data_IF_930758754619
#
_entry.id   IF_930758754619
#
_cell.length_a   1.000
_cell.length_b   1.000
_cell.length_c   1.000
_cell.angle_alpha   90.00
_cell.angle_beta   90.00
_cell.angle_gamma   90.00
#
_symmetry.space_group_name_H-M   'P 1'
#
loop_
_entity.id
_entity.type
_entity.pdbx_description
1 polymer ?
#
# COMPACT_ATOMS: atom_id res chain seq x y z
N UNK A 1 -1.62 22.86 41.53
CA UNK A 1 -1.83 22.05 42.91
C UNK A 1 -1.37 20.78 41.94
N UNK A 2 -0.04 20.81 42.83
CA UNK A 2 1.29 19.67 42.31
C UNK A 2 0.45 18.29 42.98
N UNK A 3 0.31 17.08 42.76
CA UNK A 3 0.29 15.99 43.58
C UNK A 3 1.55 15.12 43.25
N UNK A 4 2.60 15.21 44.08
CA UNK A 4 3.69 14.03 43.95
C UNK A 4 3.15 12.62 44.93
N UNK A 5 3.70 11.54 44.10
CA UNK A 5 3.03 9.94 44.83
C UNK A 5 4.42 9.89 45.15
N UNK A 6 4.91 9.84 46.40
CA UNK A 6 6.01 9.15 46.79
C UNK A 6 5.88 7.89 47.10
N UNK A 7 6.27 6.61 46.67
CA UNK A 7 6.72 5.59 46.75
C UNK A 7 7.73 4.93 47.85
N UNK A 8 7.73 4.66 49.13
CA UNK A 8 8.44 4.43 49.97
C UNK A 8 8.70 3.25 50.42
N UNK A 9 9.94 2.38 50.22
CA UNK A 9 10.35 1.36 50.20
C UNK A 9 10.96 0.85 51.57
N UNK A 10 10.73 0.01 52.08
CA UNK A 10 11.27 -0.63 53.45
C UNK A 10 12.86 -0.88 53.46
N UNK A 11 13.86 -0.90 53.88
CA UNK A 11 14.63 -1.14 54.33
C UNK A 11 14.70 -2.42 55.61
N UNK A 12 15.16 -3.74 55.51
CA UNK A 12 15.80 -4.26 56.53
C UNK A 12 17.29 -4.80 56.30
N UNK A 13 18.10 -4.04 56.97
CA UNK A 13 19.57 -4.78 56.99
C UNK A 13 19.89 -6.14 57.94
N UNK A 14 20.79 -6.88 57.67
CA UNK A 14 21.27 -7.65 58.74
C UNK A 14 22.53 -7.94 57.92
N UNK A 15 23.22 -7.33 58.55
CA UNK A 15 25.33 -7.97 58.44
C UNK A 15 25.09 -9.12 58.92
N UNK A 16 26.00 -9.85 58.16
CA UNK A 16 26.58 -11.24 59.06
C UNK A 16 28.27 -10.74 58.73
N UNK A 17 28.66 -10.65 59.80
CA UNK A 17 30.14 -10.44 60.05
C UNK A 17 30.85 -12.23 60.22
N UNK A 18 31.29 -12.76 58.48
CA UNK A 18 32.00 -14.13 58.73
C UNK A 18 33.80 -14.02 58.95
N UNK A 19 34.77 -14.33 60.03
CA UNK A 19 35.15 -14.12 60.52
C UNK A 19 36.42 -15.36 59.87
N UNK A 20 37.36 -14.95 59.13
CA UNK A 20 38.40 -15.69 58.80
C UNK A 20 39.36 -15.99 59.69
N UNK A 21 40.10 -17.10 59.92
CA UNK A 21 41.66 -17.66 60.89
C UNK A 21 42.82 -17.58 59.95
N UNK A 22 43.65 -16.40 60.39
CA UNK A 22 44.99 -16.14 59.47
C UNK A 22 45.80 -17.59 59.78
N UNK A 23 45.99 -18.24 58.73
CA UNK A 23 47.24 -19.06 58.64
C UNK A 23 48.45 -18.64 57.79
N UNK A 24 49.61 -18.67 58.85
CA UNK A 24 51.48 -18.15 57.97
C UNK A 24 51.68 -19.32 57.39
N UNK A 25 51.84 -19.61 56.10
CA UNK A 25 51.73 -20.52 55.61
C UNK A 25 53.12 -20.55 53.96
N UNK A 26 54.47 -20.25 54.12
CA UNK A 26 55.23 -19.85 53.55
C UNK A 26 55.46 -20.65 52.30
N UNK A 27 54.92 -21.07 51.29
CA UNK A 27 55.30 -21.84 50.37
C UNK A 27 55.20 -20.83 48.88
N UNK A 28 56.42 -21.13 48.32
CA UNK A 28 57.17 -20.69 46.90
C UNK A 28 55.83 -21.29 45.88
N UNK A 29 55.09 -20.01 45.14
CA UNK A 29 54.20 -20.79 44.34
C UNK A 29 54.96 -19.90 43.25
N UNK A 30 55.13 -21.30 41.97
CA UNK A 30 55.83 -21.11 40.53
C UNK A 30 54.80 -20.54 39.99
N UNK A 31 54.79 -19.46 39.35
CA UNK A 31 53.98 -18.57 38.85
C UNK A 31 53.83 -19.29 37.02
N UNK A 32 52.99 -19.81 36.85
CA UNK A 32 52.33 -20.25 35.70
C UNK A 32 52.08 -19.45 34.56
N UNK A 33 52.74 -18.98 33.61
CA UNK A 33 52.65 -18.43 32.24
C UNK A 33 51.54 -18.72 31.45
N UNK A 34 50.25 -18.24 32.01
CA UNK A 34 48.74 -18.75 31.32
C UNK A 34 48.92 -17.88 29.82
N UNK A 35 49.22 -18.18 28.93
CA UNK A 35 49.42 -17.75 27.73
C UNK A 35 47.74 -17.53 27.31
N UNK A 36 47.19 -16.27 27.49
CA UNK A 36 46.11 -15.91 26.28
C UNK A 36 45.92 -15.74 25.31
N UNK A 37 45.57 -17.56 24.62
CA UNK A 37 44.72 -17.39 23.51
C UNK A 37 43.60 -16.39 23.10
N UNK A 38 44.05 -15.23 22.54
CA UNK A 38 42.21 -14.79 22.21
C UNK A 38 41.77 -15.35 20.68
N UNK A 39 40.33 -15.37 21.82
CA UNK A 39 39.36 -16.85 20.85
C UNK A 39 38.91 -15.18 19.93
N UNK A 40 39.30 -15.17 18.64
CA UNK A 40 38.77 -14.91 17.87
C UNK A 40 37.13 -15.21 17.27
N UNK A 41 36.77 -14.29 18.56
CA UNK A 41 34.79 -14.98 17.76
C UNK A 41 34.41 -14.09 16.38
N UNK A 42 34.57 -14.67 15.30
CA UNK A 42 33.70 -14.33 14.10
C UNK A 42 32.47 -13.39 14.61
N UNK A 43 33.00 -11.94 14.59
CA UNK A 43 31.33 -11.18 14.69
C UNK A 43 30.63 -11.84 13.28
N UNK A 44 30.00 -12.84 13.38
CA UNK A 44 28.69 -12.83 12.50
C UNK A 44 27.61 -10.91 12.24
N UNK A 45 28.64 -10.84 11.16
CA UNK A 45 27.81 -9.36 10.50
C UNK A 45 26.64 -9.95 10.15
N UNK A 46 25.61 -9.99 10.94
CA UNK A 46 24.09 -10.38 9.94
C UNK A 46 23.93 -9.14 8.95
N UNK A 47 23.96 -9.51 7.68
CA UNK A 47 23.49 -8.76 6.60
C UNK A 47 21.96 -8.06 6.92
N UNK A 48 21.87 -7.24 7.25
CA UNK A 48 20.44 -6.63 6.82
C UNK A 48 19.11 -7.16 6.10
N UNK A 49 18.14 -7.66 6.60
CA UNK A 49 17.36 -8.89 5.56
C UNK A 49 16.94 -7.96 4.43
N UNK A 50 17.85 -8.05 3.38
CA UNK A 50 17.14 -8.06 1.63
C UNK A 50 15.89 -8.16 1.71
N UNK A 51 15.14 -7.47 1.76
CA UNK A 51 14.14 -7.15 1.39
C UNK A 51 13.45 -7.33 -0.10
N UNK A 52 13.32 -8.62 -0.61
CA UNK A 52 12.97 -8.76 -1.87
C UNK A 52 11.96 -7.97 -2.62
N UNK A 53 11.89 -7.06 -3.49
CA UNK A 53 11.23 -6.60 -3.96
C UNK A 53 10.25 -7.14 -4.41
N UNK A 54 9.10 -6.43 -5.44
CA UNK A 54 8.08 -7.06 -6.14
C UNK A 54 8.24 -8.70 -6.65
N UNK A 55 7.12 -9.75 -6.64
CA UNK A 55 7.64 -11.41 -6.84
C UNK A 55 7.36 -11.23 -8.73
N UNK A 56 8.51 -10.54 -9.31
CA UNK A 56 8.65 -10.62 -10.64
C UNK A 56 7.87 -12.02 -11.56
N UNK A 57 8.64 -13.11 -11.00
CA UNK A 57 8.28 -14.16 -11.74
C UNK A 57 6.52 -14.46 -11.66
N UNK A 58 6.04 -13.95 -10.14
CA UNK A 58 4.54 -14.42 -10.24
C UNK A 58 4.03 -13.56 -10.89
N UNK A 59 4.10 -12.01 -11.04
CA UNK A 59 3.86 -11.31 -11.65
C UNK A 59 3.68 -11.68 -13.13
N UNK A 60 4.77 -12.02 -14.44
CA UNK A 60 4.92 -12.97 -15.02
C UNK A 60 4.56 -13.99 -15.30
N UNK A 61 3.99 -15.08 -14.22
CA UNK A 61 2.87 -16.31 -14.85
C UNK A 61 1.07 -15.47 -14.43
N UNK A 62 1.39 -14.96 -13.61
CA UNK A 62 -0.46 -13.96 -14.00
C UNK A 62 -0.42 -13.32 -14.86
N UNK A 63 0.33 -12.86 -15.85
CA UNK A 63 0.17 -11.98 -17.08
C UNK A 63 0.01 -13.39 -18.06
N UNK A 64 1.33 -14.51 -18.20
CA UNK A 64 0.74 -15.55 -19.24
C UNK A 64 -0.48 -15.90 -19.13
N UNK A 65 -1.07 -16.11 -17.95
CA UNK A 65 -2.31 -16.63 -17.34
C UNK A 65 -3.40 -16.13 -17.75
N UNK A 66 -3.18 -14.67 -17.88
CA UNK A 66 -4.62 -14.10 -18.43
C UNK A 66 -4.43 -13.10 -19.94
N UNK A 67 -3.76 -13.11 -20.50
CA UNK A 67 -3.34 -12.41 -21.55
C UNK A 67 -4.35 -13.11 -23.04
N UNK A 68 -4.09 -14.21 -22.53
CA UNK A 68 -5.05 -15.36 -23.97
C UNK A 68 -6.28 -14.84 -23.30
N UNK A 69 -7.29 -14.39 -22.28
CA UNK A 69 -9.05 -14.87 -21.90
C UNK A 69 -8.97 -13.72 -22.03
N UNK A 70 -8.09 -12.41 -22.42
CA UNK A 70 -8.42 -10.64 -22.26
C UNK A 70 -9.42 -10.53 -23.83
N UNK A 71 -10.63 -10.53 -23.39
CA UNK A 71 -11.79 -10.20 -24.66
C UNK A 71 -11.99 -8.68 -24.73
N UNK A 72 -11.61 -7.55 -23.61
CA UNK A 72 -11.99 -6.59 -23.99
C UNK A 72 -11.15 -5.90 -23.49
N UNK A 73 -10.48 -4.97 -24.69
CA UNK A 73 -9.09 -3.89 -24.45
C UNK A 73 -7.70 -4.93 -25.31
N UNK A 74 -6.67 -4.73 -25.08
CA UNK A 74 -5.73 -5.24 -25.79
C UNK A 74 -4.63 -4.90 -24.53
N UNK A 75 -3.85 -6.18 -24.34
CA UNK A 75 -2.71 -6.28 -23.25
C UNK A 75 -1.28 -5.64 -24.25
N UNK A 76 -0.72 -4.24 -23.36
CA UNK A 76 0.50 -3.89 -23.50
C UNK A 76 1.78 -4.13 -22.51
N UNK A 77 2.95 -3.91 -23.03
CA UNK A 77 3.88 -3.89 -22.20
C UNK A 77 4.73 -2.59 -22.01
N UNK A 78 4.28 -2.04 -20.66
CA UNK A 78 4.93 -0.85 -20.38
C UNK A 78 6.26 -1.52 -19.47
N UNK A 79 7.05 -0.46 -19.47
CA UNK A 79 8.76 -0.61 -19.11
C UNK A 79 8.63 0.33 -17.78
N UNK A 80 9.23 -0.59 -16.77
CA UNK A 80 9.48 0.97 -15.44
C UNK A 80 10.14 0.31 -14.61
N UNK A 81 11.62 0.93 -14.22
CA UNK A 81 12.57 0.49 -13.40
C UNK A 81 13.83 -0.99 -13.84
N UNK A 82 13.61 -1.07 -15.23
CA UNK A 82 14.53 -1.96 -15.54
C UNK A 82 13.60 -3.50 -16.11
N UNK A 83 12.34 -2.96 -16.01
CA UNK A 83 11.60 -4.48 -15.82
C UNK A 83 9.74 -4.06 -17.14
N UNK A 84 9.91 -5.20 -17.32
CA UNK A 84 8.41 -4.88 -18.32
C UNK A 84 7.39 -5.47 -17.03
N UNK A 85 5.94 -5.00 -17.27
CA UNK A 85 4.66 -5.51 -16.55
C UNK A 85 3.74 -5.60 -17.76
N UNK A 86 3.04 -5.93 -17.11
CA UNK A 86 1.30 -5.77 -17.42
C UNK A 86 0.79 -4.55 -17.62
N UNK A 87 0.28 -4.22 -18.53
CA UNK A 87 -0.96 -3.26 -18.69
C UNK A 87 -2.08 -3.97 -19.33
N UNK A 88 -2.90 -3.57 -19.33
CA UNK A 88 -4.61 -3.97 -20.60
C UNK A 88 -5.02 -2.25 -20.91
N UNK A 89 -5.37 -1.75 -21.85
CA UNK A 89 -5.79 -0.96 -22.63
C UNK A 89 -6.95 -0.90 -23.16
N UNK A 90 -7.88 0.00 -23.25
CA UNK A 90 -9.46 -0.13 -23.90
C UNK A 90 -9.35 1.18 -23.83
N UNK A 91 -9.90 1.42 -25.06
CA UNK A 91 -10.18 2.56 -25.81
C UNK A 91 -11.50 2.63 -26.21
N UNK A 92 -12.53 3.60 -25.39
CA UNK A 92 -13.76 4.16 -25.99
C UNK A 92 -13.65 5.14 -27.30
N UNK A 93 -15.04 4.88 -28.05
CA UNK A 93 -15.46 5.15 -29.00
C UNK A 93 -15.66 6.59 -29.16
N UNK A 94 -15.87 7.23 -28.16
CA UNK A 94 -16.00 8.89 -27.96
C UNK A 94 -15.35 8.99 -26.33
N UNK A 95 -13.93 9.17 -26.42
CA UNK A 95 -13.17 9.13 -25.05
C UNK A 95 -13.63 10.91 -24.83
N UNK A 96 -13.50 10.82 -23.07
CA UNK A 96 -13.88 12.01 -22.64
C UNK A 96 -12.50 12.51 -21.58
N UNK A 97 -11.94 11.26 -21.66
CA UNK A 97 -10.50 11.05 -20.76
C UNK A 97 -9.62 9.57 -20.73
N UNK A 98 -8.67 9.74 -19.91
CA UNK A 98 -8.03 8.36 -18.96
C UNK A 98 -8.59 8.27 -17.54
N UNK A 99 -8.41 6.94 -17.47
CA UNK A 99 -8.68 6.29 -16.30
C UNK A 99 -7.72 5.14 -15.78
N UNK A 100 -6.44 5.43 -15.18
CA UNK A 100 -5.77 4.28 -14.65
C UNK A 100 -5.94 3.73 -13.50
N UNK A 101 -6.20 2.41 -13.80
CA UNK A 101 -6.51 1.29 -12.58
C UNK A 101 -5.74 0.55 -11.81
N UNK A 102 -5.70 1.10 -10.69
CA UNK A 102 -4.69 -0.02 -9.92
C UNK A 102 -5.34 -0.93 -8.93
N UNK A 103 -4.94 -2.28 -9.17
CA UNK A 103 -5.48 -3.76 -8.41
C UNK A 103 -4.82 -3.39 -6.96
N UNK A 104 -5.70 -4.70 -6.02
CA UNK A 104 -5.36 -4.53 -4.85
C UNK A 104 -4.29 -5.46 -4.49
N UNK A 105 -3.85 -6.13 -3.47
CA UNK A 105 -2.95 -6.78 -3.14
C UNK A 105 -2.98 -8.28 -3.41
N UNK A 106 -1.94 -8.91 -4.36
CA UNK A 106 -1.64 -10.28 -4.89
C UNK A 106 -2.61 -10.63 -6.05
N UNK A 107 -3.26 -9.03 -6.70
CA UNK A 107 -4.30 -9.66 -7.91
C UNK A 107 -3.15 -9.13 -8.96
N UNK A 108 -4.02 -8.70 -10.44
CA UNK A 108 -3.56 -8.86 -11.58
C UNK A 108 -4.98 -7.84 -12.35
N UNK A 109 -4.08 -7.08 -13.44
CA UNK A 109 -4.51 -6.08 -14.10
C UNK A 109 -5.88 -6.20 -14.76
N UNK A 110 -6.44 -7.53 -14.58
CA UNK A 110 -7.69 -8.14 -14.81
C UNK A 110 -8.94 -9.01 -13.81
N UNK A 111 -8.35 -8.23 -12.48
CA UNK A 111 -9.25 -9.11 -11.59
C UNK A 111 -10.52 -8.85 -11.53
N UNK A 112 -11.34 -10.53 -11.47
CA UNK A 112 -12.36 -10.19 -12.04
C UNK A 112 -13.61 -9.60 -11.12
N UNK A 113 -13.43 -8.78 -9.94
CA UNK A 113 -14.61 -8.56 -8.73
C UNK A 113 -14.57 -6.90 -8.65
N UNK A 114 -13.39 -6.37 -9.32
CA UNK A 114 -13.33 -4.78 -8.72
C UNK A 114 -12.05 -4.44 -10.46
N UNK A 115 -11.55 -4.90 -10.62
CA UNK A 115 -10.78 -4.18 -11.70
C UNK A 115 -11.62 -4.51 -13.27
N UNK A 116 -12.08 -5.78 -13.60
CA UNK A 116 -12.11 -6.08 -15.26
C UNK A 116 -13.48 -5.15 -15.11
N UNK A 117 -14.14 -5.51 -13.64
CA UNK A 117 -15.61 -4.66 -14.12
C UNK A 117 -15.61 -3.66 -14.49
N UNK A 118 -14.61 -2.72 -13.77
CA UNK A 118 -14.43 -0.85 -14.02
C UNK A 118 -13.39 -0.58 -14.99
N UNK A 119 -12.89 -1.73 -15.48
CA UNK A 119 -12.00 -1.23 -16.70
C UNK A 119 -12.84 -1.77 -17.70
N UNK A 120 -13.80 -2.46 -18.04
CA UNK A 120 -14.96 -2.86 -19.19
C UNK A 120 -15.70 -1.40 -18.52
N UNK A 121 -16.63 -1.27 -18.03
CA UNK A 121 -17.72 -0.68 -17.67
C UNK A 121 -17.69 1.27 -17.77
N UNK A 122 -16.05 0.97 -17.79
CA UNK A 122 -16.22 3.22 -17.64
C UNK A 122 -16.12 2.83 -19.36
N UNK A 123 -15.60 2.02 -20.19
CA UNK A 123 -15.40 2.01 -21.08
C UNK A 123 -16.88 2.77 -21.94
N UNK A 124 -17.84 1.42 -21.75
CA UNK A 124 -18.67 2.16 -21.81
C UNK A 124 -19.45 3.27 -21.15
N UNK A 125 -19.05 4.02 -20.45
CA UNK A 125 -19.01 5.79 -20.04
C UNK A 125 -18.30 6.34 -20.82
N UNK A 126 -17.52 5.82 -21.84
CA UNK A 126 -16.83 7.11 -22.88
C UNK A 126 -15.02 6.99 -22.26
N UNK A 127 -14.74 6.17 -20.90
CA UNK A 127 -13.61 6.33 -21.05
C UNK A 127 -12.43 5.53 -21.34
N UNK A 128 -11.19 6.25 -21.55
CA UNK A 128 -10.28 5.27 -21.94
C UNK A 128 -9.90 4.56 -21.13
N UNK A 129 -9.71 3.16 -20.62
CA UNK A 129 -9.21 2.28 -19.45
C UNK A 129 -7.81 1.94 -19.43
N UNK A 130 -6.74 2.03 -18.72
CA UNK A 130 -5.40 1.34 -18.60
C UNK A 130 -5.41 0.60 -17.31
N UNK A 131 -6.01 -0.54 -17.07
CA UNK A 131 -5.39 -1.16 -15.67
C UNK A 131 -4.20 -1.93 -16.04
N UNK A 132 -3.25 -1.83 -14.92
CA UNK A 132 -1.56 -2.41 -14.46
C UNK A 132 -1.07 -3.45 -13.87
N UNK A 133 -0.23 -3.93 -13.98
CA UNK A 133 0.76 -4.85 -12.80
C UNK A 133 1.01 -4.14 -11.70
N UNK A 134 0.46 -3.96 -10.77
CA UNK A 134 0.47 -3.46 -9.50
C UNK A 134 1.69 -4.64 -9.21
N UNK A 135 2.83 -4.18 -8.29
CA UNK A 135 3.91 -5.05 -7.61
C UNK A 135 3.46 -6.39 -6.60
N UNK A 136 3.23 -7.30 -6.43
CA UNK A 136 2.81 -8.86 -6.20
C UNK A 136 3.89 -9.12 -5.21
N UNK A 137 3.84 -9.77 -3.92
CA UNK A 137 4.20 -10.36 -3.31
C UNK A 137 3.82 -11.78 -3.68
N UNK A 138 4.77 -13.00 -2.94
CA UNK A 138 4.28 -14.45 -2.31
C UNK A 138 2.71 -14.12 -2.20
N UNK A 139 2.22 -15.77 -2.36
CA UNK A 139 0.70 -16.10 -1.60
C UNK A 139 0.76 -16.12 -0.57
N UNK A 140 -0.71 -14.81 0.23
CA UNK A 140 -0.33 -14.78 1.56
C UNK A 140 0.61 -13.99 2.45
N UNK A 141 1.48 -13.16 1.78
CA UNK A 141 1.94 -11.98 2.21
C UNK A 141 0.40 -11.05 2.61
N UNK A 142 1.11 -10.16 3.73
CA UNK A 142 0.02 -9.45 4.50
C UNK A 142 -0.01 -7.96 4.37
N UNK A 143 0.13 -6.87 5.09
CA UNK A 143 -0.81 -5.58 4.59
C UNK A 143 0.96 -5.02 4.67
N UNK A 144 1.70 -5.67 5.70
CA UNK A 144 3.22 -5.30 6.43
C UNK A 144 3.72 -5.46 5.48
N UNK A 145 3.98 -6.72 4.52
CA UNK A 145 5.17 -7.10 3.98
C UNK A 145 4.67 -6.24 2.73
N UNK A 146 3.50 -5.85 2.12
CA UNK A 146 3.41 -5.17 0.85
C UNK A 146 4.42 -3.59 0.77
N UNK A 147 4.14 -2.65 2.43
CA UNK A 147 4.75 -1.98 2.96
C UNK A 147 6.30 -2.00 1.69
N UNK A 148 7.09 -2.58 2.21
CA UNK A 148 8.66 -2.98 1.63
C UNK A 148 8.14 -2.16 0.15
N UNK A 149 7.21 -2.54 -0.98
CA UNK A 149 7.20 -2.83 -2.13
C UNK A 149 6.24 -1.37 -2.41
N UNK A 150 5.87 -0.80 -1.88
CA UNK A 150 5.13 0.31 -2.77
C UNK A 150 6.42 1.25 -3.60
N UNK A 151 7.16 1.43 -2.83
CA UNK A 151 8.32 2.32 -3.77
C UNK A 151 8.37 1.75 -4.79
N UNK A 152 8.30 0.16 -5.28
CA UNK A 152 8.42 -0.68 -6.67
C UNK A 152 7.13 -0.19 -7.47
N UNK A 153 6.02 0.64 -6.88
CA UNK A 153 4.56 0.83 -7.59
C UNK A 153 5.16 1.73 -8.19
N UNK A 154 5.84 3.07 -7.83
CA UNK A 154 6.18 4.33 -7.76
C UNK A 154 6.33 4.74 -9.98
N UNK A 155 7.53 4.00 -9.94
CA UNK A 155 7.71 4.14 -11.42
C UNK A 155 6.65 3.16 -11.95
N UNK A 156 5.96 2.42 -12.06
CA UNK A 156 4.87 2.00 -12.66
C UNK A 156 3.32 2.42 -12.64
N UNK A 157 3.20 3.41 -11.61
CA UNK A 157 2.19 4.61 -11.99
C UNK A 157 2.58 5.87 -12.78
N UNK A 158 3.80 5.91 -12.70
CA UNK A 158 4.64 6.81 -13.61
C UNK A 158 4.56 6.65 -15.02
N UNK A 159 4.98 5.15 -15.53
CA UNK A 159 4.76 4.84 -16.51
C UNK A 159 3.48 4.88 -17.44
N UNK A 160 2.36 4.80 -16.39
CA UNK A 160 1.04 3.92 -17.27
C UNK A 160 0.01 5.43 -17.19
N UNK A 161 1.09 6.81 -16.31
CA UNK A 161 -0.09 7.76 -16.36
C UNK A 161 0.72 8.54 -17.69
N UNK A 162 2.34 8.73 -17.84
CA UNK A 162 2.55 8.52 -19.69
C UNK A 162 2.43 8.03 -20.32
N UNK A 163 1.72 6.45 -20.64
CA UNK A 163 0.91 6.02 -21.27
C UNK A 163 -0.60 6.93 -21.70
N UNK A 164 -1.13 7.43 -20.74
CA UNK A 164 -2.13 7.39 -20.92
C UNK A 164 -2.83 8.89 -21.54
N UNK A 165 -1.29 9.78 -21.11
CA UNK A 165 -1.08 11.57 -21.21
C UNK A 165 -0.69 11.16 -22.98
N UNK A 166 -0.15 10.11 -23.37
CA UNK A 166 -0.11 10.11 -24.70
C UNK A 166 -0.94 9.76 -25.71
N UNK A 167 -1.55 8.79 -25.47
CA UNK A 167 -3.12 7.88 -25.28
C UNK A 167 -4.54 8.05 -25.56
N UNK A 168 -4.62 9.28 -24.57
CA UNK A 168 -5.74 10.17 -24.55
C UNK A 168 -6.24 11.41 -23.75
N UNK A 169 -7.07 12.31 -24.78
CA UNK A 169 -7.61 13.55 -24.49
C UNK A 169 -7.74 13.37 -23.34
N UNK A 170 -7.82 14.64 -22.72
CA UNK A 170 -9.12 15.13 -21.38
C UNK A 170 -8.03 15.05 -20.31
N UNK A 171 -9.10 14.56 -19.15
CA UNK A 171 -8.56 14.36 -17.95
C UNK A 171 -8.04 13.52 -17.46
N UNK A 172 -7.37 13.13 -16.68
CA UNK A 172 -6.72 11.31 -16.27
C UNK A 172 -7.30 10.90 -14.87
N UNK A 173 -7.55 10.31 -14.68
CA UNK A 173 -8.43 9.73 -13.19
C UNK A 173 -7.21 8.51 -12.65
N UNK A 174 -7.22 8.66 -11.56
CA UNK A 174 -6.57 7.64 -10.45
C UNK A 174 -7.86 7.00 -10.15
N UNK A 175 -7.79 5.65 -10.33
CA UNK A 175 -9.01 4.22 -9.71
C UNK A 175 -8.48 3.49 -9.34
N UNK A 176 -8.14 3.67 -7.84
CA UNK A 176 -7.05 2.13 -6.72
C UNK A 176 -7.97 1.80 -5.96
N UNK A 177 -7.55 0.44 -6.08
CA UNK A 177 -8.42 -0.36 -5.13
C UNK A 177 -7.54 -0.79 -3.84
N UNK A 178 -8.05 -1.08 -2.69
CA UNK A 178 -7.48 -1.71 -1.83
C UNK A 178 -5.94 -1.46 -1.57
N UNK A 179 -5.05 -2.20 -1.32
CA UNK A 179 -3.37 -2.17 -1.46
C UNK A 179 -2.73 -0.95 -2.38
N UNK A 180 -3.66 -1.19 -3.38
CA UNK A 180 -3.22 0.02 -5.04
C UNK A 180 -3.59 1.43 -4.28
N UNK A 181 -4.31 1.57 -3.71
CA UNK A 181 -4.98 2.44 -2.98
C UNK A 181 -4.03 3.25 -2.32
N UNK A 182 -3.07 2.65 -1.36
CA UNK A 182 -1.73 2.51 -0.60
C UNK A 182 -0.59 3.20 -1.55
N UNK A 183 -0.30 2.39 -1.83
CA UNK A 183 1.01 2.29 -3.12
C UNK A 183 0.90 3.70 -3.98
N UNK A 184 -0.55 3.99 -4.74
CA UNK A 184 -1.38 5.59 -4.94
C UNK A 184 -0.78 6.92 -3.81
N UNK A 185 -0.71 6.43 -3.35
CA UNK A 185 -0.77 7.54 -1.66
C UNK A 185 0.36 7.44 -1.73
N UNK A 186 1.49 6.69 -1.21
CA UNK A 186 2.73 6.49 -1.37
C UNK A 186 3.41 7.23 -2.23
N UNK A 187 2.93 7.14 -3.51
CA UNK A 187 3.87 7.94 -4.18
C UNK A 187 3.32 9.06 -4.30
N UNK A 188 2.61 10.17 -4.10
CA UNK A 188 1.64 11.30 -3.88
C UNK A 188 2.51 11.53 -2.96
N UNK A 189 2.71 10.95 -1.67
CA UNK A 189 3.39 11.42 -0.32
C UNK A 189 4.63 11.56 -0.85
N UNK A 190 5.93 10.50 -1.66
CA UNK A 190 6.76 10.96 -1.87
C UNK A 190 6.73 12.26 -2.90
N UNK A 191 6.51 12.18 -4.22
CA UNK A 191 6.31 12.66 -5.11
C UNK A 191 5.75 14.24 -5.02
N UNK A 192 4.93 14.57 -3.74
CA UNK A 192 4.33 15.74 -3.46
C UNK A 192 3.71 16.34 -4.68
N UNK A 193 3.37 17.89 -5.07
CA UNK A 193 3.75 18.46 -6.29
C UNK A 193 3.06 17.70 -7.60
N UNK A 194 4.88 16.92 -7.51
CA UNK A 194 5.23 16.64 -9.03
C UNK A 194 4.05 15.42 -9.24
N UNK A 195 3.66 14.23 -8.21
CA UNK A 195 2.77 13.48 -7.95
C UNK A 195 1.43 14.14 -8.63
N UNK A 196 0.86 14.96 -8.12
CA UNK A 196 -0.27 16.12 -7.97
C UNK A 196 -0.89 16.69 -9.28
N UNK A 197 0.21 16.46 -9.94
CA UNK A 197 0.12 17.35 -11.07
C UNK A 197 -0.27 16.09 -12.30
N UNK A 198 -0.22 15.12 -12.25
CA UNK A 198 -0.61 14.13 -13.16
C UNK A 198 -1.53 13.64 -13.13
N UNK A 199 -2.85 13.68 -12.30
CA UNK A 199 -4.09 12.97 -12.79
C UNK A 199 -5.16 14.67 -12.42
N UNK A 200 -6.22 14.70 -12.73
CA UNK A 200 -7.49 15.68 -12.71
C UNK A 200 -8.14 15.14 -11.14
N UNK A 201 -8.35 13.48 -10.99
CA UNK A 201 -8.99 13.03 -9.99
C UNK A 201 -8.90 12.06 -9.43
N UNK A 202 -8.84 11.71 -8.62
CA UNK A 202 -8.93 10.12 -7.63
C UNK A 202 -9.68 9.36 -6.67
N UNK A 203 -10.21 8.19 -7.50
CA UNK A 203 -11.26 7.17 -6.85
C UNK A 203 -10.56 6.31 -6.08
N UNK A 204 -10.21 6.65 -4.32
CA UNK A 204 -10.19 5.29 -3.86
C UNK A 204 -11.17 4.27 -3.19
N UNK A 205 -11.01 3.03 -3.50
CA UNK A 205 -12.01 2.30 -3.34
C UNK A 205 -11.42 1.34 -1.85
N UNK A 206 -12.23 1.21 -1.11
CA UNK A 206 -11.93 0.29 0.06
C UNK A 206 -10.29 0.51 0.83
N UNK A 207 -10.09 2.52 0.89
CA UNK A 207 -9.30 2.37 1.48
C UNK A 207 -9.00 1.90 2.86
N UNK A 208 -7.61 2.07 3.72
CA UNK A 208 -6.95 1.87 4.57
C UNK A 208 -6.96 -0.30 4.94
N UNK A 209 -7.56 -1.13 4.09
CA UNK A 209 -7.62 -2.54 4.23
C UNK A 209 -6.51 -2.87 4.66
N UNK A 210 -6.32 -2.75 6.27
CA UNK A 210 -5.08 -3.35 6.88
C UNK A 210 -5.61 -4.88 7.19
N UNK A 211 -4.47 -5.93 7.40
CA UNK A 211 -5.05 -7.13 8.36
C UNK A 211 -5.45 -7.03 9.53
N UNK A 212 -5.85 -8.08 10.20
CA UNK A 212 -6.36 -7.55 11.64
C UNK A 212 -5.45 -6.99 12.86
N UNK A 213 -6.32 -6.09 13.26
CA UNK A 213 -5.31 -5.25 14.22
C UNK A 213 -3.77 -4.32 14.00
N UNK A 214 -3.81 -4.53 12.86
CA UNK A 214 -2.85 -3.36 12.34
C UNK A 214 -3.03 -2.02 12.00
N UNK A 215 -2.44 -1.49 12.52
CA UNK A 215 -2.71 0.23 12.26
C UNK A 215 -2.15 -0.17 10.59
N UNK A 216 -2.16 1.05 9.99
CA UNK A 216 -1.54 1.67 8.93
C UNK A 216 0.05 2.01 9.39
N UNK A 217 0.69 1.64 8.57
CA UNK A 217 1.94 2.41 8.63
C UNK A 217 2.18 3.77 7.96
N UNK A 218 1.34 4.10 6.54
CA UNK A 218 1.70 5.95 6.44
C UNK A 218 0.70 5.80 6.48
N UNK A 219 0.43 7.50 6.72
CA UNK A 219 -1.26 8.54 6.31
C UNK A 219 -1.64 8.23 5.19
N UNK A 220 -2.90 8.80 5.39
CA UNK A 220 -3.66 9.38 3.68
C UNK A 220 -2.73 10.12 3.39
N UNK A 221 -2.73 10.50 2.15
CA UNK A 221 -2.28 11.78 1.45
C UNK A 221 -3.37 12.87 0.67
N UNK A 222 -5.13 12.14 1.38
CA UNK A 222 -6.63 12.84 1.04
C UNK A 222 -6.27 14.21 1.56
N UNK A 223 -6.12 15.06 2.06
CA UNK A 223 -6.18 16.18 2.79
C UNK A 223 -4.87 17.19 1.47
N UNK A 224 -4.07 16.37 0.98
CA UNK A 224 -3.26 17.16 -0.26
C UNK A 224 -3.90 17.23 -1.27
N UNK A 225 -4.61 16.52 -1.64
CA UNK A 225 -5.63 16.19 -3.07
C UNK A 225 -6.90 17.40 -2.81
N UNK A 226 -5.92 18.58 -3.83
CA UNK A 226 -6.99 19.96 -3.67
C UNK A 226 -7.80 19.51 -5.21
N UNK A 227 -7.59 18.36 -5.89
CA UNK A 227 -8.77 18.08 -7.03
C UNK A 227 -9.79 17.06 -6.11
N UNK A 228 -10.82 17.09 -7.09
CA UNK A 228 -12.02 16.02 -6.83
C UNK A 228 -11.58 14.79 -6.13
N UNK A 229 -12.19 14.05 -5.35
CA UNK A 229 -11.43 12.51 -4.74
C UNK A 229 -12.85 12.16 -4.27
N UNK A 230 -12.84 10.40 -4.90
CA UNK A 230 -14.23 9.68 -4.55
C UNK A 230 -13.72 9.11 -3.48
N UNK A 231 -14.14 8.62 -2.16
CA UNK A 231 -13.62 7.57 -0.96
C UNK A 231 -14.91 6.71 -1.34
N UNK A 232 -14.88 5.50 -1.96
CA UNK A 232 -15.71 4.31 -1.82
C UNK A 232 -15.78 3.31 -1.32
N UNK A 233 -17.01 2.57 -0.68
CA UNK A 233 -16.46 1.51 0.03
C UNK A 233 -17.43 0.78 0.28
N UNK A 234 -17.43 -0.32 0.81
CA UNK A 234 -18.15 -1.53 1.02
C UNK A 234 -19.29 -1.34 2.54
N UNK A 235 -20.33 -1.64 2.68
CA UNK A 235 -21.04 -1.04 3.84
C UNK A 235 -20.60 -2.75 5.10
N UNK A 236 -20.49 -3.74 4.06
CA UNK A 236 -19.83 -5.04 4.79
C UNK A 236 -17.99 -4.94 4.78
N UNK A 237 -17.35 -4.04 4.20
CA UNK A 237 -16.20 -3.78 4.75
C UNK A 237 -15.26 -4.53 5.32
N UNK A 238 -14.02 -4.28 5.44
CA UNK A 238 -13.20 -4.93 6.33
C UNK A 238 -13.56 -3.64 7.56
N UNK A 239 -13.43 -4.15 9.04
CA UNK A 239 -13.07 -3.59 10.39
C UNK A 239 -12.43 -1.93 10.05
N UNK A 240 -11.20 -2.29 9.53
CA UNK A 240 -10.04 -1.21 9.24
C UNK A 240 -10.63 -0.05 8.25
N UNK A 241 -11.37 -0.77 7.02
CA UNK A 241 -11.62 0.70 6.23
C UNK A 241 -12.69 1.33 6.94
N UNK A 242 -14.13 0.34 7.76
CA UNK A 242 -15.19 1.07 8.35
C UNK A 242 -14.87 2.02 9.46
N UNK A 243 -13.97 1.66 10.19
CA UNK A 243 -13.32 2.49 11.30
C UNK A 243 -12.82 3.76 11.17
N UNK A 244 -11.61 3.50 9.73
CA UNK A 244 -11.21 5.25 9.21
C UNK A 244 -11.73 5.61 7.97
N UNK A 245 -13.19 5.66 8.11
CA UNK A 245 -14.30 5.92 6.61
C UNK A 245 -14.27 7.67 7.36
N UNK A 246 -14.28 7.77 8.76
CA UNK A 246 -14.63 9.01 9.43
C UNK A 246 -13.48 10.32 9.18
N UNK A 247 -12.70 9.43 9.09
CA UNK A 247 -10.82 9.88 8.96
C UNK A 247 -10.48 10.50 8.04
N UNK A 248 -11.36 9.67 6.72
CA UNK A 248 -10.57 9.90 5.14
C UNK A 248 -11.57 10.77 4.88
N UNK A 249 -12.93 11.01 5.58
CA UNK A 249 -14.33 12.04 5.14
C UNK A 249 -13.88 13.36 5.56
N UNK A 250 -12.83 13.22 6.55
CA UNK A 250 -13.01 14.65 7.38
C UNK A 250 -11.38 15.46 5.99
N UNK A 251 -10.34 14.50 5.81
CA UNK A 251 -9.60 14.92 5.29
C UNK A 251 -10.18 15.07 4.03
N UNK A 252 -10.97 14.70 3.23
CA UNK A 252 -11.41 15.22 2.05
C UNK A 252 -12.53 16.36 1.50
N UNK A 253 -13.11 16.34 2.97
CA UNK A 253 -13.43 17.52 3.38
C UNK A 253 -12.46 18.90 3.44
N UNK A 254 -11.77 18.66 4.02
CA UNK A 254 -10.15 19.72 4.42
C UNK A 254 -9.52 20.06 3.26
N UNK A 255 -9.59 19.16 1.97
CA UNK A 255 -8.79 19.52 1.19
C UNK A 255 -9.94 20.73 -0.01
N UNK A 256 -11.26 20.26 0.56
CA UNK A 256 -11.67 21.55 0.12
C UNK A 256 -12.30 21.53 -1.23
N UNK A 257 -12.37 20.72 -2.59
CA UNK A 257 -12.83 20.72 -3.59
C UNK A 257 -14.62 20.02 -3.47
N UNK A 258 -15.36 20.91 -3.91
CA UNK A 258 -16.78 20.70 -3.99
C UNK A 258 -17.35 19.67 -4.25
N UNK A 259 -16.70 18.81 -5.43
CA UNK A 259 -16.97 17.63 -6.24
C UNK A 259 -16.73 16.28 -5.41
N UNK A 260 -15.74 16.59 -4.36
CA UNK A 260 -15.23 15.59 -3.63
C UNK A 260 -16.53 15.08 -2.84
N UNK A 261 -16.52 13.37 -2.33
CA UNK A 261 -17.49 12.57 -1.97
C UNK A 261 -16.92 11.49 -1.22
N UNK A 262 -17.64 11.13 -0.50
CA UNK A 262 -17.59 9.70 0.39
C UNK A 262 -19.15 8.81 -0.16
N UNK A 263 -18.54 7.57 -0.80
CA UNK A 263 -19.87 6.71 -0.75
C UNK A 263 -19.45 5.43 0.14
N UNK A 264 -20.57 4.96 0.62
CA UNK A 264 -21.29 3.54 1.42
C UNK A 264 -21.89 3.21 0.15
N UNK A 265 -21.80 1.46 -0.46
CA UNK A 265 -21.94 0.85 -1.06
C UNK A 265 -22.74 -0.22 0.24
N UNK A 266 -24.27 -0.18 0.46
CA UNK A 266 -24.73 -1.05 1.49
C UNK A 266 -24.50 -2.55 0.74
N UNK A 267 -24.19 -3.35 1.72
CA UNK A 267 -23.97 -4.81 1.69
C UNK A 267 -22.89 -5.26 0.97
N UNK A 268 -22.34 -4.52 0.47
CA UNK A 268 -20.75 -4.80 -0.33
C UNK A 268 -19.69 -4.87 0.31
N UNK A 269 -18.96 -5.96 -0.05
CA UNK A 269 -17.58 -6.40 0.55
C UNK A 269 -16.47 -5.52 0.27
N UNK A 270 -15.70 -6.16 0.99
CA UNK A 270 -14.44 -5.57 0.22
C UNK A 270 -13.93 -5.69 -1.52
N UNK A 271 -14.47 -6.61 -1.75
CA UNK A 271 -14.10 -7.03 -3.28
C UNK A 271 -15.44 -7.07 -4.16
N UNK A 272 -16.40 -6.10 -3.62
CA UNK A 272 -17.57 -6.23 -4.14
C UNK A 272 -18.23 -6.88 -4.89
N UNK A 273 -17.64 -8.13 -4.60
CA UNK A 273 -18.47 -9.55 -5.05
C UNK A 273 -20.07 -9.36 -5.21
N UNK A 274 -20.98 -9.62 -6.15
CA UNK A 274 -22.48 -9.15 -6.23
C UNK A 274 -22.84 -7.93 -6.27
N UNK A 275 -21.70 -6.86 -6.27
CA UNK A 275 -21.99 -5.29 -6.09
C UNK A 275 -20.97 -5.02 -6.81
N UNK A 276 -20.94 -5.83 -8.16
CA UNK A 276 -19.82 -5.10 -9.04
C UNK A 276 -20.31 -4.01 -10.18
N UNK A 277 -22.00 -3.87 -10.62
CA UNK A 277 -22.29 -2.97 -11.33
C UNK A 277 -22.97 -1.53 -9.97
N UNK A 278 -23.26 -2.05 -8.80
CA UNK A 278 -23.25 -0.80 -8.31
C UNK A 278 -22.46 -0.28 -8.34
N UNK A 279 -20.77 -0.81 -8.10
CA UNK A 279 -19.42 0.14 -8.04
C UNK A 279 -19.24 0.75 -9.27
N UNK A 280 -19.19 -0.04 -10.80
CA UNK A 280 -19.09 0.46 -11.51
C UNK A 280 -20.17 2.33 -11.72
N UNK A 281 -21.48 1.60 -11.54
CA UNK A 281 -22.21 2.97 -11.35
C UNK A 281 -22.11 3.89 -10.73
N UNK A 282 -21.77 3.91 -9.21
CA UNK A 282 -21.28 4.87 -8.20
C UNK A 282 -20.15 5.38 -8.89
N UNK A 283 -18.88 4.90 -9.94
CA UNK A 283 -18.07 5.10 -10.02
C UNK A 283 -18.27 6.50 -10.92
N UNK A 284 -19.01 5.93 -11.86
CA UNK A 284 -19.80 6.36 -13.23
C UNK A 284 -20.37 7.74 -13.24
N UNK A 285 -21.53 7.57 -12.36
CA UNK A 285 -22.14 8.70 -12.10
C UNK A 285 -21.33 10.08 -11.16
N UNK A 286 -20.27 9.41 -10.51
CA UNK A 286 -19.40 10.31 -9.78
C UNK A 286 -19.13 11.02 -11.13
N UNK A 287 -18.04 10.64 -12.07
CA UNK A 287 -17.30 10.82 -13.18
C UNK A 287 -17.66 11.88 -14.21
N UNK A 288 -19.18 11.40 -14.28
CA UNK A 288 -20.05 12.89 -14.61
C UNK A 288 -20.63 14.23 -14.38
N UNK A 289 -20.13 14.06 -13.05
CA UNK A 289 -20.19 15.32 -12.23
C UNK A 289 -18.77 16.36 -12.07
N UNK A 290 -17.52 15.39 -12.84
CA UNK A 290 -16.34 16.23 -13.38
C UNK A 290 -16.51 17.10 -14.33
N UNK A 291 -17.46 16.58 -15.44
CA UNK A 291 -17.78 17.85 -16.97
C UNK A 291 -17.64 19.43 -16.51
#
# INVERSE_FOLDING_TARGET
>A
MLTVVTCLFPATGKAVRLGLPIENGNTKTRMARFHFLPLLFPALLAAPPLYAGADLAREKRMAEQIVDAILDGSPIRLHAAGNDFLGIYTEAEDTKGGVLILHGRGFHPDWASVVQPLRVGLVEQGWNTLSIQMPVLQKGAKYFDYVHVFPDAMPRIEAALDYLHEHSDGPVVIVAHSCGSHMAQHWILEKGEGALRRFDAFVGIGMGATDYRQPMVEPYALDRMSMPVLDIYGGNDYPAVLRMAPERAAMIEHAGDPRSRQVRVPQAAHYFVDHERELVESVAAWLKGLD
#
